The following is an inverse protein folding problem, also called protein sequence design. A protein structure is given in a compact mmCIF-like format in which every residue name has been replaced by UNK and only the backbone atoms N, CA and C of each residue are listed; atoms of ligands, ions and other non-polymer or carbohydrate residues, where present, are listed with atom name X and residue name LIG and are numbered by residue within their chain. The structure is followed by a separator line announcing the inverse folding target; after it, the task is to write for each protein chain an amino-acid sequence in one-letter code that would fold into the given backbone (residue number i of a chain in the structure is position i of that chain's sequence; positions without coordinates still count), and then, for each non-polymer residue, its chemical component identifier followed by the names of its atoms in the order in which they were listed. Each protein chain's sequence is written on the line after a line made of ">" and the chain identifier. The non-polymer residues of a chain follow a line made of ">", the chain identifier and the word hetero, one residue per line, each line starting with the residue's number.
data_IF_575583447970
#
_entry.id   IF_575583447970
#
_cell.length_a   1.000
_cell.length_b   1.000
_cell.length_c   1.000
_cell.angle_alpha   90.00
_cell.angle_beta   90.00
_cell.angle_gamma   90.00
#
_symmetry.space_group_name_H-M   'P 1'
#
loop_
_entity.id
_entity.type
_entity.pdbx_description
1 polymer ?
#
# COMPACT_ATOMS: atom_id res chain seq x y z
N UNK A 1 8.73 -2.92 49.63
CA UNK A 1 9.76 -2.05 48.84
C UNK A 1 8.06 -1.55 47.77
N UNK A 2 6.93 -1.42 48.35
CA UNK A 2 5.61 -1.23 47.32
C UNK A 2 5.42 0.14 48.45
N UNK A 3 5.79 0.99 49.48
CA UNK A 3 5.23 2.04 49.84
C UNK A 3 5.83 3.17 49.70
N UNK A 4 6.91 2.76 48.66
CA UNK A 4 7.40 4.57 48.49
C UNK A 4 7.28 5.47 47.24
N UNK A 5 6.41 4.34 46.35
CA UNK A 5 6.16 4.92 45.10
C UNK A 5 4.87 6.06 45.05
N UNK A 6 3.95 5.72 46.48
CA UNK A 6 2.66 6.17 46.23
C UNK A 6 3.10 8.05 46.92
N UNK A 7 3.68 8.19 47.53
CA UNK A 7 4.36 9.40 48.23
C UNK A 7 4.69 10.60 47.33
N UNK A 8 4.68 10.08 45.84
CA UNK A 8 5.86 11.02 44.56
C UNK A 8 4.55 11.35 43.33
N UNK A 9 3.29 10.23 43.86
CA UNK A 9 2.35 10.63 42.48
C UNK A 9 1.92 11.53 42.28
N UNK A 10 1.33 12.91 42.77
CA UNK A 10 0.59 13.90 42.46
C UNK A 10 1.59 15.25 41.66
N UNK A 11 3.13 14.42 41.51
CA UNK A 11 3.89 15.73 40.70
C UNK A 11 3.99 15.14 39.22
N UNK A 12 3.46 14.68 38.64
CA UNK A 12 3.78 14.02 37.47
C UNK A 12 2.58 14.47 36.29
N UNK A 13 2.66 15.20 35.31
CA UNK A 13 1.36 14.96 34.01
C UNK A 13 0.92 14.13 33.83
N UNK A 14 -0.63 14.04 33.83
CA UNK A 14 -1.36 12.44 33.76
C UNK A 14 -0.79 11.65 32.43
N UNK A 15 -0.37 12.49 31.63
CA UNK A 15 0.63 11.53 30.40
C UNK A 15 1.77 10.34 30.80
N UNK A 16 2.22 11.52 32.02
CA UNK A 16 3.41 10.17 32.65
C UNK A 16 2.57 9.05 33.88
N UNK A 17 1.66 9.79 34.48
CA UNK A 17 0.87 9.03 35.41
C UNK A 17 0.57 7.58 34.37
N UNK A 18 -0.09 7.55 33.63
CA UNK A 18 -0.67 6.55 32.12
C UNK A 18 0.50 5.72 31.81
N UNK A 19 1.55 6.46 31.59
CA UNK A 19 3.11 5.60 30.73
C UNK A 19 3.41 5.09 32.18
N UNK A 20 3.74 5.80 34.04
CA UNK A 20 3.80 4.67 34.87
C UNK A 20 3.34 3.60 35.43
N UNK A 21 1.68 3.94 34.89
CA UNK A 21 0.84 2.55 35.55
C UNK A 21 0.91 1.50 34.38
N UNK A 22 1.14 1.85 32.72
CA UNK A 22 1.12 1.08 31.84
C UNK A 22 2.44 0.13 31.79
N UNK A 23 3.33 0.82 32.78
CA UNK A 23 4.89 0.35 32.69
C UNK A 23 4.90 -0.58 33.80
N UNK A 24 4.08 -0.43 35.30
CA UNK A 24 3.55 -0.93 36.44
C UNK A 24 2.87 -2.65 35.79
N UNK A 25 1.57 -2.22 35.36
CA UNK A 25 1.09 -3.14 34.60
C UNK A 25 1.95 -4.38 33.86
N UNK A 26 2.88 -4.02 33.01
CA UNK A 26 3.72 -4.52 32.46
C UNK A 26 4.36 -6.11 32.81
N UNK A 27 5.15 -4.67 34.05
CA UNK A 27 6.18 -5.75 35.13
C UNK A 27 5.55 -6.18 35.75
N UNK A 28 4.58 -6.21 36.75
CA UNK A 28 3.65 -7.26 36.89
C UNK A 28 2.78 -8.18 36.16
N UNK A 29 2.90 -8.49 34.99
CA UNK A 29 2.37 -9.30 34.48
C UNK A 29 3.49 -10.01 33.28
N UNK A 30 3.88 -10.97 33.74
CA UNK A 30 5.13 -11.87 32.61
C UNK A 30 4.13 -12.17 31.38
N UNK A 31 2.81 -12.53 31.29
CA UNK A 31 2.22 -13.13 30.21
C UNK A 31 1.96 -11.90 28.63
N UNK A 32 1.96 -10.25 29.52
CA UNK A 32 1.49 -9.35 28.95
C UNK A 32 3.22 -8.47 28.26
N UNK A 33 4.50 -9.06 28.10
CA UNK A 33 5.81 -8.72 28.18
C UNK A 33 6.20 -9.86 27.68
N UNK A 34 5.70 -11.17 27.32
CA UNK A 34 5.83 -12.35 26.50
C UNK A 34 4.91 -11.72 25.03
N UNK A 35 3.48 -11.70 25.64
CA UNK A 35 2.85 -11.15 24.08
C UNK A 35 3.37 -9.70 23.56
N UNK A 36 3.58 -9.26 24.45
CA UNK A 36 4.43 -7.72 23.74
C UNK A 36 5.66 -8.28 22.66
N UNK A 37 6.20 -8.63 22.92
CA UNK A 37 8.13 -9.08 23.12
C UNK A 37 7.29 -10.24 21.59
N UNK A 38 6.60 -10.97 21.50
CA UNK A 38 5.89 -12.13 20.87
C UNK A 38 5.71 -11.35 19.25
N UNK A 39 4.72 -9.88 19.54
CA UNK A 39 4.33 -9.04 18.64
C UNK A 39 5.32 -8.11 17.56
N UNK A 40 6.30 -8.04 18.52
CA UNK A 40 7.37 -7.48 18.15
C UNK A 40 7.91 -8.50 16.88
N UNK A 41 8.75 -9.48 17.23
CA UNK A 41 9.02 -10.65 17.03
C UNK A 41 8.15 -10.83 15.79
N UNK A 42 6.93 -11.03 15.42
CA UNK A 42 6.21 -11.30 14.19
C UNK A 42 5.67 -9.91 13.22
N UNK A 43 5.96 -8.94 13.81
CA UNK A 43 5.99 -7.50 13.44
C UNK A 43 7.35 -7.73 12.38
N UNK A 44 8.66 -7.65 12.87
CA UNK A 44 9.77 -7.53 12.54
C UNK A 44 9.84 -8.70 11.51
N UNK A 45 9.57 -9.94 11.74
CA UNK A 45 9.86 -10.66 10.82
C UNK A 45 9.22 -10.89 10.04
N UNK A 46 7.60 -10.60 9.37
CA UNK A 46 6.91 -9.92 8.28
C UNK A 46 7.42 -8.91 7.94
N UNK A 47 8.07 -7.75 8.21
CA UNK A 47 8.61 -6.78 7.59
C UNK A 47 9.44 -7.09 7.06
N UNK A 48 10.33 -7.95 7.51
CA UNK A 48 11.61 -8.48 7.09
C UNK A 48 11.42 -9.01 5.42
N UNK A 49 10.59 -10.19 5.45
CA UNK A 49 9.86 -10.38 3.98
C UNK A 49 9.49 -9.89 3.03
N UNK A 50 8.53 -8.60 3.37
CA UNK A 50 8.11 -7.84 2.57
C UNK A 50 9.07 -7.37 1.75
N UNK A 51 10.25 -6.93 3.10
CA UNK A 51 11.50 -6.28 2.43
C UNK A 51 12.10 -6.76 1.31
N UNK A 52 12.26 -8.02 2.05
CA UNK A 52 13.17 -8.90 0.58
C UNK A 52 12.51 -9.30 0.00
N UNK A 53 11.10 -9.32 -0.16
CA UNK A 53 9.93 -9.61 -1.96
C UNK A 53 10.40 -8.46 -2.42
N UNK A 54 10.21 -7.18 -1.79
CA UNK A 54 10.19 -5.74 -3.04
C UNK A 54 11.69 -5.79 -3.17
N UNK A 55 12.40 -6.29 -2.81
CA UNK A 55 14.32 -6.36 -2.79
C UNK A 55 14.01 -7.11 -4.62
N UNK A 56 13.32 -8.04 -4.56
CA UNK A 56 13.39 -9.37 -5.30
C UNK A 56 12.67 -8.92 -6.56
N UNK A 57 12.07 -8.10 -6.14
CA UNK A 57 10.96 -7.47 -7.75
C UNK A 57 11.75 -6.48 -8.62
N UNK A 58 12.97 -5.80 -7.82
CA UNK A 58 13.03 -5.25 -8.17
C UNK A 58 14.31 -5.46 -9.32
N UNK A 59 14.74 -6.97 -8.90
CA UNK A 59 15.73 -8.22 -9.58
C UNK A 59 15.86 -8.17 -10.82
N UNK A 60 14.45 -9.03 -10.79
CA UNK A 60 14.00 -9.91 -11.28
C UNK A 60 12.37 -10.05 -11.70
N UNK A 61 11.76 -10.82 -12.78
CA UNK A 61 10.76 -10.95 -12.87
C UNK A 61 9.72 -11.43 -11.85
N UNK A 62 8.61 -11.52 -11.15
CA UNK A 62 7.73 -12.25 -10.35
C UNK A 62 7.87 -13.30 -10.23
N UNK A 63 7.41 -14.00 -11.48
CA UNK A 63 7.46 -15.84 -11.71
C UNK A 63 8.44 -16.61 -11.62
N UNK A 64 9.70 -15.77 -11.80
CA UNK A 64 11.55 -16.10 -11.07
C UNK A 64 11.41 -16.41 -9.68
N UNK A 65 11.00 -15.11 -8.93
CA UNK A 65 10.87 -15.50 -7.73
C UNK A 65 10.85 -16.59 -6.97
N UNK A 66 11.05 -17.12 -6.27
CA UNK A 66 11.00 -18.75 -5.45
C UNK A 66 10.78 -18.38 -3.86
N UNK A 67 9.97 -18.99 -3.03
CA UNK A 67 9.94 -18.32 -1.99
C UNK A 67 11.39 -18.60 -0.63
N UNK A 68 11.86 -19.48 -1.42
CA UNK A 68 13.23 -20.14 -0.75
C UNK A 68 14.70 -18.65 -0.91
N UNK A 69 14.04 -17.81 -1.75
CA UNK A 69 15.18 -16.95 -2.29
C UNK A 69 14.64 -16.00 -1.47
N UNK A 70 12.74 -15.71 -1.03
CA UNK A 70 12.60 -14.85 0.04
C UNK A 70 12.92 -15.16 1.41
N UNK A 71 12.94 -16.32 1.76
CA UNK A 71 13.43 -16.56 2.99
C UNK A 71 15.22 -16.13 3.68
N UNK A 72 15.69 -16.58 2.31
CA UNK A 72 17.30 -16.37 2.65
C UNK A 72 17.47 -14.92 2.54
N UNK A 73 17.07 -14.48 1.42
CA UNK A 73 16.87 -12.71 1.88
C UNK A 73 16.72 -11.78 3.32
N UNK A 74 15.20 -12.65 3.56
CA UNK A 74 14.87 -11.83 4.64
C UNK A 74 15.53 -12.65 6.03
N UNK A 75 16.27 -13.71 6.23
CA UNK A 75 16.88 -13.57 6.86
C UNK A 75 16.02 -14.37 8.40
N UNK A 76 15.29 -15.24 7.75
CA UNK A 76 13.98 -16.33 8.43
C UNK A 76 13.60 -17.52 8.23
N UNK A 77 13.27 -18.40 9.47
CA UNK A 77 12.99 -19.61 8.87
C UNK A 77 12.06 -19.89 7.91
N UNK A 78 11.60 -21.21 7.22
CA UNK A 78 11.06 -21.52 6.62
C UNK A 78 9.31 -21.36 7.28
N UNK A 79 9.42 -21.70 8.52
CA UNK A 79 8.43 -22.02 9.51
C UNK A 79 8.06 -20.76 9.98
N UNK A 80 8.62 -19.88 10.14
CA UNK A 80 8.29 -18.41 10.21
C UNK A 80 7.57 -17.51 8.86
N UNK A 81 8.32 -17.85 7.56
CA UNK A 81 7.18 -17.33 6.53
C UNK A 81 6.09 -17.90 6.10
N UNK A 82 6.07 -19.61 6.41
CA UNK A 82 4.91 -20.06 6.21
C UNK A 82 3.64 -19.87 7.70
N UNK A 83 4.26 -18.87 8.67
CA UNK A 83 3.03 -18.40 10.16
C UNK A 83 2.92 -17.16 9.61
N UNK A 84 3.06 -16.31 8.25
CA UNK A 84 2.94 -15.11 8.16
C UNK A 84 1.92 -15.55 6.50
N UNK A 85 3.04 -15.55 5.71
CA UNK A 85 2.22 -16.13 4.02
C UNK A 85 2.13 -17.74 3.84
N UNK A 86 1.26 -18.07 3.65
CA UNK A 86 0.52 -19.24 2.76
C UNK A 86 1.48 -19.64 1.72
N UNK A 87 1.43 -18.44 0.62
CA UNK A 87 2.32 -18.40 -0.78
C UNK A 87 2.96 -17.57 -0.67
N UNK A 88 3.50 -17.07 -2.32
CA UNK A 88 4.10 -15.74 -2.54
C UNK A 88 3.32 -15.29 -3.15
N UNK A 89 2.24 -16.01 -3.12
CA UNK A 89 0.97 -15.08 -4.10
C UNK A 89 0.11 -13.88 -3.16
N UNK A 90 0.07 -14.93 -2.10
CA UNK A 90 -0.62 -14.02 -0.95
C UNK A 90 0.34 -12.68 -0.06
N UNK A 91 1.35 -13.26 -0.16
CA UNK A 91 2.67 -11.84 0.33
C UNK A 91 2.25 -11.04 -1.16
N UNK A 92 2.41 -11.07 -2.04
CA UNK A 92 2.24 -10.08 -3.64
C UNK A 92 0.47 -9.33 -3.16
N UNK A 93 -0.28 -9.88 -3.03
CA UNK A 93 -1.50 -9.42 -2.65
C UNK A 93 -1.72 -8.77 -1.60
N UNK A 94 -1.10 -8.88 -0.89
CA UNK A 94 -0.73 -7.93 0.49
C UNK A 94 0.07 -6.35 0.26
N UNK A 95 1.09 -6.72 -0.53
CA UNK A 95 1.59 -6.02 -1.43
C UNK A 95 0.80 -4.31 -1.78
N UNK A 96 0.07 -5.19 -2.54
CA UNK A 96 -1.21 -4.49 -3.66
C UNK A 96 -2.13 -4.14 -2.38
N UNK A 97 -2.52 -4.74 -1.18
CA UNK A 97 -3.49 -4.10 -0.59
C UNK A 97 -3.12 -2.91 0.35
N UNK A 98 -1.57 -2.56 0.92
CA UNK A 98 -0.58 -1.64 1.52
C UNK A 98 -0.84 -0.56 0.40
N UNK A 99 -0.78 -0.72 -1.21
CA UNK A 99 -0.49 0.62 -1.97
C UNK A 99 -2.04 1.01 -2.33
N UNK A 100 -2.88 0.37 -2.59
CA UNK A 100 -4.06 1.08 -2.63
C UNK A 100 -4.93 1.31 -1.59
N UNK A 101 -4.84 0.28 -0.43
CA UNK A 101 -5.24 0.90 0.51
C UNK A 101 -5.91 2.40 0.60
N UNK A 102 -4.74 2.86 1.19
CA UNK A 102 -4.75 4.46 0.98
C UNK A 102 -5.13 5.17 -0.19
N UNK A 103 -4.70 4.81 -1.12
CA UNK A 103 -4.95 5.31 -2.40
C UNK A 103 -6.51 5.46 -2.76
N UNK A 104 -7.13 4.47 -2.19
CA UNK A 104 -8.28 4.41 -2.87
C UNK A 104 -9.37 4.16 -1.99
N UNK A 105 -9.69 4.13 -0.90
CA UNK A 105 -10.41 3.85 0.24
C UNK A 105 -10.60 5.33 0.68
N UNK A 106 -9.62 6.30 0.93
CA UNK A 106 -10.43 7.76 1.34
C UNK A 106 -11.08 7.71 0.50
N UNK A 107 -12.23 8.20 1.00
CA UNK A 107 -13.33 8.50 -0.33
C UNK A 107 -13.53 9.55 0.14
N UNK A 108 -13.17 10.85 -0.18
CA UNK A 108 -13.98 11.70 -0.09
C UNK A 108 -15.12 12.08 -0.60
N UNK A 109 -16.45 12.19 -0.57
CA UNK A 109 -17.68 12.39 -1.18
C UNK A 109 -17.45 13.69 -1.82
N UNK A 110 -16.40 14.62 -1.33
CA UNK A 110 -16.36 16.32 -2.48
C UNK A 110 -15.54 16.24 -3.47
N UNK A 111 -14.51 15.43 -3.73
CA UNK A 111 -13.85 15.78 -4.46
C UNK A 111 -14.02 15.72 -5.94
N UNK A 112 -13.75 16.17 -7.02
CA UNK A 112 -13.77 16.39 -8.17
C UNK A 112 -12.86 15.53 -8.85
N UNK A 113 -13.02 15.51 -10.29
CA UNK A 113 -12.46 14.45 -10.49
C UNK A 113 -10.76 14.82 -10.73
N UNK A 114 -10.51 16.28 -10.90
CA UNK A 114 -9.42 16.79 -10.96
C UNK A 114 -8.42 16.04 -9.52
N UNK A 115 -9.04 16.28 -8.38
CA UNK A 115 -8.61 16.24 -7.24
C UNK A 115 -8.58 14.71 -6.85
N UNK A 116 -9.44 13.93 -7.06
CA UNK A 116 -8.96 12.61 -7.22
C UNK A 116 -8.45 12.22 -8.11
N UNK A 117 -8.06 12.35 -9.33
CA UNK A 117 -6.57 11.88 -10.30
C UNK A 117 -5.50 12.01 -9.47
N UNK A 118 -5.34 13.76 -9.23
CA UNK A 118 -4.12 14.47 -8.46
C UNK A 118 -3.96 13.69 -7.49
N UNK A 119 -4.68 13.15 -6.60
CA UNK A 119 -4.21 11.95 -4.84
C UNK A 119 -3.65 10.92 -5.45
N UNK A 120 -4.38 10.21 -6.06
CA UNK A 120 -3.89 9.15 -7.61
C UNK A 120 -2.42 9.19 -7.42
N UNK A 121 -2.48 10.17 -8.47
CA UNK A 121 -1.10 10.71 -8.80
C UNK A 121 0.48 10.51 -7.61
N UNK A 122 -0.01 11.53 -6.58
CA UNK A 122 0.34 11.48 -5.47
C UNK A 122 0.71 10.64 -4.85
N UNK A 123 -0.02 9.43 -4.55
CA UNK A 123 0.09 8.51 -3.73
C UNK A 123 0.92 7.18 -4.55
N UNK A 124 1.02 7.57 -5.73
CA UNK A 124 1.99 6.27 -6.79
C UNK A 124 3.49 6.93 -6.68
N UNK A 125 3.64 8.77 -6.91
CA UNK A 125 4.56 8.99 -6.72
C UNK A 125 5.40 8.70 -4.89
N UNK A 126 4.87 9.21 -4.19
CA UNK A 126 5.30 8.76 -3.12
C UNK A 126 5.64 6.88 -2.69
N UNK A 127 5.10 6.06 -3.45
CA UNK A 127 5.56 5.37 -3.58
C UNK A 127 6.23 4.67 -5.01
N UNK A 128 6.74 5.47 -5.80
CA UNK A 128 7.04 5.12 -7.62
C UNK A 128 8.07 3.85 -7.19
N UNK A 129 9.20 3.71 -6.53
CA UNK A 129 9.92 2.57 -6.45
C UNK A 129 8.78 0.99 -6.70
N UNK A 130 7.90 1.03 -5.78
CA UNK A 130 7.37 -0.34 -5.66
C UNK A 130 6.45 -0.20 -6.75
N UNK A 131 5.56 1.04 -7.51
CA UNK A 131 4.73 0.60 -8.41
C UNK A 131 5.40 0.61 -10.03
N UNK A 132 6.65 1.43 -9.91
CA UNK A 132 7.71 1.28 -11.23
C UNK A 132 7.77 -0.02 -11.31
N UNK A 133 8.63 -0.79 -9.83
CA UNK A 133 8.85 -2.11 -10.60
C UNK A 133 7.80 -2.97 -10.68
N UNK A 134 6.22 -3.28 -9.97
CA UNK A 134 5.39 -4.13 -10.11
C UNK A 134 5.20 -3.28 -11.53
N UNK A 135 4.37 -2.29 -12.01
CA UNK A 135 4.12 -2.42 -13.46
C UNK A 135 5.40 -2.57 -14.71
N UNK A 136 6.91 -2.25 -14.62
CA UNK A 136 7.61 -2.64 -15.60
C UNK A 136 7.89 -3.96 -15.55
N UNK A 137 8.11 -4.78 -14.08
CA UNK A 137 7.62 -6.54 -14.31
C UNK A 137 6.70 -7.09 -15.37
N UNK A 138 5.29 -6.08 -15.65
CA UNK A 138 4.57 -6.82 -16.38
C UNK A 138 3.51 -7.21 -15.75
N UNK A 139 3.75 -7.38 -13.99
CA UNK A 139 3.19 -8.23 -13.30
C UNK A 139 1.47 -7.94 -13.87
N UNK A 140 0.75 -9.22 -14.13
CA UNK A 140 -0.36 -9.06 -14.49
C UNK A 140 -1.49 -9.19 -13.45
N UNK A 141 -0.69 -9.92 -11.84
CA UNK A 141 -1.55 -9.85 -10.78
C UNK A 141 -2.28 -8.21 -10.65
N UNK A 142 -0.79 -7.18 -10.58
CA UNK A 142 -0.76 -6.24 -9.91
C UNK A 142 -1.28 -4.94 -10.80
N UNK A 143 -1.10 -5.48 -12.40
CA UNK A 143 -2.41 -4.26 -13.20
C UNK A 143 -3.50 -4.77 -13.05
N UNK A 144 -3.98 -6.05 -13.37
CA UNK A 144 -5.25 -6.17 -13.03
C UNK A 144 -5.76 -5.61 -11.58
N UNK A 145 -5.61 -5.76 -10.21
CA UNK A 145 -6.28 -5.85 -9.71
C UNK A 145 -5.90 -3.77 -9.20
N UNK A 146 -5.59 -3.23 -10.01
CA UNK A 146 -5.26 -1.94 -10.35
C UNK A 146 -6.30 -0.99 -11.05
N UNK A 147 -6.31 -2.21 -12.16
CA UNK A 147 -7.55 -1.59 -13.34
C UNK A 147 -8.77 -2.11 -12.06
N UNK A 148 -8.93 -2.95 -11.32
CA UNK A 148 -10.18 -2.98 -10.61
C UNK A 148 -10.56 -1.57 -9.77
N UNK A 149 -9.08 -1.62 -8.75
CA UNK A 149 -9.21 -0.32 -8.30
C UNK A 149 -10.02 0.88 -9.18
N UNK A 150 -9.40 1.15 -9.92
CA UNK A 150 -9.63 1.96 -11.31
C UNK A 150 -11.12 2.15 -11.43
N UNK A 151 -11.51 1.02 -11.77
CA UNK A 151 -13.01 1.26 -12.49
C UNK A 151 -13.87 1.13 -11.35
N UNK A 152 -13.21 0.86 -9.88
CA UNK A 152 -14.41 1.03 -8.73
C UNK A 152 -14.62 2.23 -8.55
N UNK A 153 -13.23 3.21 -8.61
CA UNK A 153 -12.64 4.76 -7.89
C UNK A 153 -13.09 5.50 -8.80
N UNK A 154 -12.49 5.44 -9.73
CA UNK A 154 -12.20 6.95 -10.39
C UNK A 154 -13.33 6.24 -11.98
N UNK A 155 -13.84 5.45 -12.57
CA UNK A 155 -14.52 5.29 -13.50
C UNK A 155 -16.36 5.90 -13.67
N UNK A 156 -16.58 5.64 -12.39
CA UNK A 156 -18.32 5.88 -11.79
C UNK A 156 -18.05 7.49 -11.54
N UNK A 157 -16.98 8.62 -11.43
CA UNK A 157 -16.61 10.01 -11.67
C UNK A 157 -16.39 10.60 -12.97
N UNK A 158 -16.40 9.50 -13.76
CA UNK A 158 -16.15 10.03 -15.41
C UNK A 158 -17.44 9.67 -16.43
N UNK A 159 -17.65 8.37 -15.93
CA UNK A 159 -18.91 7.63 -16.60
C UNK A 159 -19.86 8.88 -17.40
N UNK A 160 -20.45 9.35 -16.44
CA UNK A 160 -21.27 9.97 -17.24
C UNK A 160 -20.97 11.15 -18.19
N UNK A 161 -19.67 11.89 -18.31
CA UNK A 161 -19.31 12.75 -19.40
C UNK A 161 -19.21 12.10 -20.59
N UNK A 162 -18.33 10.50 -20.24
CA UNK A 162 -17.71 9.71 -21.15
C UNK A 162 -19.13 9.04 -22.41
N UNK A 163 -20.15 8.92 -21.78
CA UNK A 163 -21.40 8.16 -22.15
C UNK A 163 -21.75 9.46 -23.00
N UNK A 164 -22.13 10.47 -22.25
CA UNK A 164 -22.90 11.90 -22.93
C UNK A 164 -21.69 11.97 -24.36
N UNK A 165 -20.43 12.20 -24.17
CA UNK A 165 -19.58 12.88 -25.36
C UNK A 165 -19.65 11.49 -26.44
N UNK A 166 -19.16 10.38 -26.20
CA UNK A 166 -19.10 8.89 -26.98
C UNK A 166 -20.19 8.05 -26.96
N UNK A 167 -21.30 8.29 -26.92
CA UNK A 167 -22.90 7.64 -26.62
C UNK A 167 -22.61 6.39 -27.74
N UNK A 168 -21.56 6.30 -28.47
CA UNK A 168 -22.09 4.86 -29.56
C UNK A 168 -20.90 4.18 -29.25
N UNK A 169 -20.05 4.07 -28.41
CA UNK A 169 -19.07 2.64 -27.66
C UNK A 169 -19.73 2.55 -26.55
N UNK A 170 -19.93 1.60 -26.48
CA UNK A 170 -20.23 0.23 -25.26
C UNK A 170 -19.77 0.68 -23.86
N UNK A 171 -20.04 1.01 -22.64
CA UNK A 171 -19.86 1.22 -21.23
C UNK A 171 -18.37 0.60 -21.14
N UNK A 172 -18.72 -1.11 -20.81
CA UNK A 172 -17.59 -1.94 -21.16
C UNK A 172 -16.00 -1.48 -22.08
N UNK A 173 -15.92 -0.84 -22.90
CA UNK A 173 -15.39 -0.67 -23.73
C UNK A 173 -14.60 0.84 -23.38
N UNK A 174 -15.29 1.67 -23.18
CA UNK A 174 -14.75 3.03 -22.40
C UNK A 174 -14.10 2.43 -20.77
N UNK A 175 -15.08 1.50 -20.36
CA UNK A 175 -13.99 1.50 -18.91
C UNK A 175 -12.50 0.78 -18.95
N UNK A 176 -12.57 -0.17 -19.74
CA UNK A 176 -11.01 -0.72 -20.21
C UNK A 176 -10.24 0.64 -20.83
N UNK A 177 -10.60 1.59 -21.65
CA UNK A 177 -10.16 2.12 -22.23
C UNK A 177 -9.31 3.41 -21.39
N UNK A 178 -10.78 3.60 -20.34
CA UNK A 178 -10.12 4.26 -19.33
C UNK A 178 -8.99 4.10 -18.26
N UNK A 179 -9.09 2.61 -17.74
CA UNK A 179 -8.63 2.41 -16.62
C UNK A 179 -6.87 1.94 -17.71
N UNK A 180 -6.82 1.43 -18.60
CA UNK A 180 -6.07 1.04 -19.56
C UNK A 180 -4.57 1.77 -19.63
N UNK A 181 -5.69 3.30 -20.25
CA UNK A 181 -4.90 4.50 -20.28
C UNK A 181 -4.25 4.92 -19.61
N UNK A 182 -4.44 4.83 -18.00
CA UNK A 182 -4.33 5.26 -16.65
C UNK A 182 -3.51 4.65 -16.21
N UNK A 183 -3.23 3.29 -16.31
CA UNK A 183 -1.95 2.58 -15.76
C UNK A 183 -1.01 2.58 -17.10
N UNK A 184 -1.04 3.01 -18.63
CA UNK A 184 -0.53 2.85 -19.09
C UNK A 184 0.78 5.51 -18.84
N UNK A 185 -0.55 5.44 -18.19
CA UNK A 185 -0.05 7.03 -18.10
C UNK A 185 1.09 7.00 -16.98
N UNK A 186 0.52 5.88 -15.93
CA UNK A 186 1.73 5.92 -14.72
C UNK A 186 2.75 5.28 -14.93
N UNK A 187 2.75 4.20 -15.80
CA UNK A 187 3.63 3.44 -16.35
C UNK A 187 4.61 4.44 -17.02
N UNK A 188 4.73 5.46 -18.02
CA UNK A 188 5.07 6.16 -18.90
C UNK A 188 5.79 7.37 -17.80
N UNK A 189 5.05 7.45 -16.63
CA UNK A 189 4.87 8.98 -15.70
C UNK A 189 6.22 9.10 -15.34
N UNK A 190 6.32 7.27 -14.22
CA UNK A 190 7.46 6.94 -13.21
C UNK A 190 8.56 6.67 -13.84
N UNK A 191 8.90 6.14 -15.22
CA UNK A 191 9.72 6.28 -16.04
C UNK A 191 10.59 7.02 -16.31
N UNK A 192 9.95 8.66 -16.50
CA UNK A 192 10.77 9.93 -16.71
C UNK A 192 12.09 10.06 -15.93
N UNK A 193 12.99 10.63 -16.30
CA UNK A 193 13.91 11.17 -15.30
C UNK A 193 13.85 12.32 -14.66
N UNK A 194 13.28 13.24 -15.31
CA UNK A 194 12.41 13.93 -14.65
C UNK A 194 10.63 14.27 -14.42
N UNK A 195 10.27 13.45 -13.28
CA UNK A 195 8.91 13.36 -12.89
C UNK A 195 8.10 14.71 -13.55
N UNK A 196 7.14 14.45 -13.76
CA UNK A 196 6.36 15.67 -13.92
C UNK A 196 5.47 16.02 -12.27
N UNK A 197 5.08 16.91 -12.27
CA UNK A 197 4.11 17.49 -11.26
C UNK A 197 2.86 16.63 -11.74
N UNK A 198 2.52 15.70 -9.84
CA UNK A 198 1.11 15.43 -10.01
C UNK A 198 -0.01 16.00 -11.04
N UNK A 199 -0.13 17.32 -10.38
CA UNK A 199 -1.13 18.17 -10.68
C UNK A 199 -1.02 17.98 -12.95
N UNK A 200 0.07 18.23 -13.03
CA UNK A 200 0.22 18.14 -14.41
C UNK A 200 -0.12 17.14 -14.91
N UNK A 201 0.35 15.96 -14.51
CA UNK A 201 0.21 14.43 -14.99
C UNK A 201 -1.71 13.91 -15.38
N UNK A 202 -2.24 14.44 -14.09
CA UNK A 202 -3.63 14.57 -13.69
C UNK A 202 -4.03 15.52 -15.08
N UNK A 203 -3.78 16.51 -14.89
CA UNK A 203 -4.27 17.43 -16.40
C UNK A 203 -4.23 16.91 -17.46
N UNK A 204 -3.00 15.87 -18.01
CA UNK A 204 -3.00 15.40 -19.21
C UNK A 204 -3.44 14.06 -19.65
N UNK A 205 -4.03 13.54 -18.26
CA UNK A 205 -4.86 11.89 -18.31
C UNK A 205 -6.11 12.54 -18.61
N UNK A 206 -6.99 13.74 -17.90
CA UNK A 206 -8.08 14.20 -18.43
C UNK A 206 -8.38 14.22 -19.62
N UNK A 207 -6.73 15.45 -20.15
CA UNK A 207 -7.06 16.20 -21.34
C UNK A 207 -7.50 15.23 -22.58
N UNK A 208 -7.06 13.93 -22.41
CA UNK A 208 -7.39 12.63 -22.79
C UNK A 208 -8.60 12.09 -23.14
N UNK A 209 -8.98 12.06 -21.78
CA UNK A 209 -10.59 11.74 -21.85
C UNK A 209 -11.79 12.74 -22.39
N UNK A 210 -11.19 14.14 -22.62
CA UNK A 210 -12.13 14.82 -23.49
C UNK A 210 -12.23 14.75 -24.57
#
# INVERSE_FOLDING_TARGET
>A
MFSFLHLYYPLFSERKQEAIEGLCLLLNNPALLFRNAMDRRVKKSRAAIYQAFISLLHQKSYESITVQEIIDLADVGRSTFYAHFDTKEALLEEVCQDLFQHTFLERDDGKDLFEATTHIFKHFQKNQDKIATLLLSKNIYFTNRLKIELENYLFPMIQEQLLRKKSQLPEPFLRNYVTSTFVETVSWWLQQKKTLPETVISQYFLDLMD
#
